data_IF_504368930399
#
_entry.id   IF_504368930399
#
_cell.length_a   1.000
_cell.length_b   1.000
_cell.length_c   1.000
_cell.angle_alpha   90.00
_cell.angle_beta   90.00
_cell.angle_gamma   90.00
#
_symmetry.space_group_name_H-M   'P 1'
#
loop_
_entity.id
_entity.type
_entity.pdbx_description
1 polymer ?
#
# COMPACT_ATOMS: atom_id res chain seq x y z
N UNK A 1 24.17 -34.00 -33.10
CA UNK A 1 23.98 -33.63 -32.29
C UNK A 1 23.72 -31.95 -32.90
N UNK A 2 22.84 -31.57 -32.04
CA UNK A 2 22.34 -29.91 -33.17
C UNK A 2 22.62 -29.54 -32.33
N UNK A 3 23.41 -28.23 -32.76
CA UNK A 3 23.84 -27.13 -32.65
C UNK A 3 23.49 -26.26 -31.73
N UNK A 4 21.34 -26.09 -31.91
CA UNK A 4 20.51 -25.95 -30.65
C UNK A 4 21.01 -26.08 -28.67
N UNK A 5 21.12 -27.67 -29.26
CA UNK A 5 21.06 -27.90 -27.32
C UNK A 5 22.54 -27.62 -26.90
N UNK A 6 23.83 -27.66 -27.12
CA UNK A 6 25.19 -27.25 -26.34
C UNK A 6 24.66 -25.34 -25.83
N UNK A 7 23.80 -25.07 -26.37
CA UNK A 7 23.72 -23.66 -26.79
C UNK A 7 22.40 -23.19 -25.38
N UNK A 8 21.62 -23.50 -25.41
CA UNK A 8 20.54 -23.54 -24.47
C UNK A 8 21.23 -24.06 -22.93
N UNK A 9 22.29 -25.38 -23.30
CA UNK A 9 22.99 -25.55 -21.76
C UNK A 9 24.12 -24.09 -21.54
N UNK A 10 25.04 -23.61 -22.32
CA UNK A 10 25.27 -22.30 -21.72
C UNK A 10 24.59 -21.31 -21.03
N UNK A 11 23.51 -20.55 -21.26
CA UNK A 11 22.29 -20.21 -20.92
C UNK A 11 22.12 -20.67 -19.70
N UNK A 12 21.72 -21.91 -19.80
CA UNK A 12 21.42 -23.11 -18.61
C UNK A 12 22.26 -22.53 -17.20
N UNK A 13 23.20 -22.89 -18.03
CA UNK A 13 24.59 -23.05 -16.93
C UNK A 13 24.84 -21.88 -16.47
N UNK A 14 24.93 -20.47 -17.27
CA UNK A 14 24.99 -19.73 -16.43
C UNK A 14 23.65 -18.82 -15.52
N UNK A 15 22.47 -19.27 -16.20
CA UNK A 15 21.54 -19.09 -15.22
C UNK A 15 21.45 -20.12 -13.78
N UNK A 16 22.01 -21.12 -13.76
CA UNK A 16 22.24 -22.03 -12.61
C UNK A 16 23.62 -21.86 -11.86
N UNK A 17 24.57 -20.99 -12.01
CA UNK A 17 25.22 -20.27 -11.90
C UNK A 17 25.00 -18.88 -11.11
N UNK A 18 24.26 -18.14 -11.76
CA UNK A 18 23.97 -17.04 -11.00
C UNK A 18 23.01 -16.81 -10.24
N UNK A 19 22.22 -18.17 -10.16
CA UNK A 19 21.13 -18.58 -9.57
C UNK A 19 21.48 -19.33 -7.90
N UNK A 20 22.56 -20.03 -8.19
CA UNK A 20 22.96 -21.49 -7.12
C UNK A 20 23.89 -21.26 -6.73
N UNK A 21 25.52 -20.39 -7.71
CA UNK A 21 26.29 -20.54 -7.48
C UNK A 21 27.24 -19.72 -6.77
N UNK A 22 28.21 -19.55 -6.52
CA UNK A 22 28.97 -18.36 -6.25
C UNK A 22 28.73 -17.29 -6.58
N UNK A 23 29.24 -15.90 -6.28
CA UNK A 23 29.41 -14.82 -7.02
C UNK A 23 30.38 -14.74 -8.50
N UNK A 24 29.47 -14.18 -9.27
CA UNK A 24 30.59 -14.40 -10.84
C UNK A 24 31.32 -13.38 -10.81
N UNK A 25 32.59 -13.66 -11.62
CA UNK A 25 33.12 -12.81 -11.82
C UNK A 25 33.09 -12.07 -12.88
N UNK A 26 33.82 -11.13 -13.18
CA UNK A 26 34.23 -10.39 -14.64
C UNK A 26 34.13 -10.92 -15.84
N UNK A 27 35.38 -11.70 -15.69
CA UNK A 27 35.60 -12.84 -16.84
C UNK A 27 34.40 -13.88 -16.98
N UNK A 28 33.68 -14.46 -16.21
CA UNK A 28 32.47 -15.36 -16.50
C UNK A 28 31.85 -14.44 -17.26
N UNK A 29 31.09 -12.42 -16.65
CA UNK A 29 30.51 -12.57 -17.46
C UNK A 29 30.89 -12.11 -19.13
N UNK A 30 32.18 -11.78 -18.88
CA UNK A 30 32.55 -11.55 -20.46
C UNK A 30 33.12 -12.50 -21.26
N UNK A 31 33.29 -13.68 -20.81
CA UNK A 31 32.80 -14.83 -21.65
C UNK A 31 31.46 -15.18 -22.17
N UNK A 32 30.78 -15.29 -20.94
CA UNK A 32 29.27 -15.15 -21.20
C UNK A 32 28.76 -14.46 -22.39
N UNK A 33 28.98 -13.43 -22.65
CA UNK A 33 28.66 -12.18 -23.33
C UNK A 33 29.12 -12.49 -24.73
N UNK A 34 30.89 -12.47 -24.68
CA UNK A 34 31.69 -13.06 -26.26
C UNK A 34 31.03 -14.34 -26.74
N UNK A 35 30.57 -15.35 -26.21
CA UNK A 35 29.93 -16.69 -26.55
C UNK A 35 28.80 -16.86 -26.98
N UNK A 36 27.87 -15.91 -26.58
CA UNK A 36 26.34 -15.95 -26.61
C UNK A 36 26.16 -15.52 -27.93
N UNK A 37 27.06 -14.10 -28.43
CA UNK A 37 26.92 -13.57 -29.68
C UNK A 37 26.83 -14.45 -31.17
N UNK A 38 27.71 -15.88 -30.95
CA UNK A 38 27.53 -17.09 -31.76
C UNK A 38 26.80 -18.52 -31.20
N UNK A 39 25.77 -17.88 -30.43
CA UNK A 39 24.79 -19.02 -29.94
C UNK A 39 23.60 -18.70 -31.23
N UNK A 40 22.79 -19.90 -31.56
CA UNK A 40 21.43 -19.88 -32.05
C UNK A 40 20.53 -20.19 -31.89
N UNK A 41 19.98 -20.09 -30.47
CA UNK A 41 18.40 -20.52 -30.19
C UNK A 41 17.37 -19.80 -30.25
N UNK A 42 18.07 -18.18 -30.48
CA UNK A 42 16.84 -17.32 -31.07
C UNK A 42 16.67 -17.10 -32.62
N UNK A 43 17.45 -18.21 -33.25
CA UNK A 43 17.31 -18.89 -34.79
C UNK A 43 16.05 -18.90 -35.29
N UNK A 44 15.25 -19.37 -34.16
CA UNK A 44 13.86 -19.83 -34.48
C UNK A 44 12.88 -18.12 -34.21
N UNK A 45 13.17 -17.27 -33.20
CA UNK A 45 12.86 -16.23 -33.07
C UNK A 45 13.72 -15.22 -34.12
N UNK A 46 14.51 -15.27 -34.76
CA UNK A 46 14.76 -14.35 -35.46
C UNK A 46 15.34 -14.96 -36.79
N UNK A 47 14.40 -15.68 -37.56
CA UNK A 47 14.83 -16.73 -38.61
C UNK A 47 14.73 -15.57 -39.66
N UNK A 48 14.24 -14.41 -39.88
CA UNK A 48 14.32 -13.55 -40.68
C UNK A 48 15.62 -12.83 -41.00
N UNK A 49 16.60 -12.56 -39.84
CA UNK A 49 17.88 -11.83 -39.80
C UNK A 49 18.92 -13.05 -40.38
N UNK A 50 19.81 -12.49 -41.42
CA UNK A 50 21.18 -13.09 -41.56
C UNK A 50 22.34 -12.06 -41.50
N UNK A 51 23.72 -13.15 -41.35
CA UNK A 51 24.80 -12.04 -41.06
C UNK A 51 24.94 -11.13 -39.92
N UNK A 52 25.35 -10.07 -40.07
CA UNK A 52 25.92 -9.14 -39.11
C UNK A 52 24.40 -8.58 -38.40
N UNK A 53 23.26 -8.42 -39.25
CA UNK A 53 22.03 -8.43 -38.44
C UNK A 53 21.75 -9.16 -37.21
N UNK A 54 22.12 -10.25 -37.11
CA UNK A 54 21.64 -11.37 -36.59
C UNK A 54 22.89 -11.44 -35.25
N UNK A 55 24.01 -10.90 -35.84
CA UNK A 55 24.82 -10.84 -34.59
C UNK A 55 24.64 -9.79 -33.72
N UNK A 56 24.23 -8.34 -34.06
CA UNK A 56 23.72 -7.28 -33.56
C UNK A 56 22.93 -7.75 -32.80
N UNK A 57 21.60 -8.60 -32.78
CA UNK A 57 21.12 -8.63 -32.28
C UNK A 57 21.10 -9.64 -30.86
N UNK A 58 22.03 -10.72 -31.56
CA UNK A 58 22.67 -11.67 -30.29
C UNK A 58 23.62 -10.87 -29.32
N UNK A 59 24.31 -9.97 -29.82
CA UNK A 59 24.81 -8.81 -28.63
C UNK A 59 23.80 -8.48 -28.07
N UNK A 60 22.86 -7.51 -28.07
CA UNK A 60 22.24 -6.72 -27.42
C UNK A 60 20.99 -8.14 -26.40
N UNK A 61 20.98 -8.67 -26.57
CA UNK A 61 20.35 -10.03 -26.12
C UNK A 61 21.19 -10.70 -24.74
N UNK A 62 22.68 -10.78 -24.93
CA UNK A 62 23.33 -11.32 -24.29
C UNK A 62 23.92 -10.03 -23.15
N UNK A 63 23.92 -8.54 -23.62
CA UNK A 63 23.83 -7.61 -22.95
C UNK A 63 22.85 -6.86 -22.04
N UNK A 64 21.86 -7.27 -22.35
CA UNK A 64 20.70 -6.87 -22.12
C UNK A 64 20.35 -7.94 -21.05
N UNK A 65 20.48 -9.37 -21.57
CA UNK A 65 21.01 -10.49 -20.41
C UNK A 65 21.60 -10.72 -18.95
N UNK A 66 22.75 -10.14 -19.09
CA UNK A 66 23.77 -9.43 -18.22
C UNK A 66 23.20 -8.28 -17.42
N UNK A 67 22.23 -7.11 -17.94
CA UNK A 67 21.71 -6.40 -17.22
C UNK A 67 20.48 -6.45 -16.63
N UNK A 68 19.98 -7.53 -16.58
CA UNK A 68 19.05 -8.27 -15.62
C UNK A 68 18.84 -8.87 -14.49
N UNK A 69 20.22 -8.86 -14.11
CA UNK A 69 20.60 -9.00 -12.56
C UNK A 69 21.68 -8.14 -12.00
N UNK A 70 21.07 -7.67 -10.38
CA UNK A 70 22.10 -7.06 -10.18
C UNK A 70 23.67 -6.87 -10.13
N UNK A 71 23.95 -7.92 -9.79
CA UNK A 71 25.68 -8.19 -10.16
C UNK A 71 25.90 -8.07 -11.51
N UNK A 72 25.08 -8.36 -12.65
CA UNK A 72 25.53 -8.26 -14.08
C UNK A 72 25.12 -6.78 -14.55
N UNK A 73 24.25 -6.00 -13.75
CA UNK A 73 24.41 -4.22 -13.91
C UNK A 73 25.48 -4.08 -13.18
N UNK A 74 26.30 -3.84 -11.67
CA UNK A 74 27.20 -3.86 -11.49
C UNK A 74 28.84 -3.63 -12.14
N UNK A 75 28.63 -5.16 -12.78
CA UNK A 75 29.79 -5.71 -14.13
C UNK A 75 29.82 -4.33 -14.89
N UNK A 76 28.75 -4.21 -15.74
CA UNK A 76 28.20 -3.58 -16.53
C UNK A 76 28.87 -1.36 -16.51
N UNK A 77 28.42 -1.73 -15.29
CA UNK A 77 28.58 -0.14 -14.21
C UNK A 77 30.15 0.39 -14.54
N UNK A 78 30.90 -0.66 -13.85
CA UNK A 78 32.24 -1.25 -13.73
C UNK A 78 33.04 -0.70 -15.22
N UNK A 79 32.13 -0.87 -16.01
CA UNK A 79 32.97 -1.43 -17.54
C UNK A 79 32.75 0.07 -18.07
N UNK A 80 31.53 0.79 -17.66
CA UNK A 80 30.94 1.98 -18.14
C UNK A 80 30.07 1.54 -19.56
N UNK A 81 29.65 0.51 -19.76
CA UNK A 81 28.51 0.04 -20.34
C UNK A 81 27.45 -0.08 -20.39
N UNK A 82 26.89 0.17 -19.09
CA UNK A 82 25.29 -0.66 -18.90
C UNK A 82 24.32 0.62 -19.35
N UNK A 83 24.61 1.34 -19.90
CA UNK A 83 24.01 2.74 -20.73
C UNK A 83 23.49 2.07 -21.81
N UNK A 84 24.66 1.13 -22.57
CA UNK A 84 23.80 0.65 -23.74
C UNK A 84 22.95 -0.18 -23.84
N UNK A 85 22.58 -1.06 -22.47
CA UNK A 85 21.57 -1.89 -22.15
C UNK A 85 20.33 -1.17 -22.51
N UNK A 86 20.21 0.04 -22.19
CA UNK A 86 18.88 1.09 -22.40
C UNK A 86 18.21 0.49 -23.98
N UNK A 87 19.62 1.44 -25.27
CA UNK A 87 18.94 1.25 -26.07
C UNK A 87 18.68 -0.41 -26.98
N UNK A 88 19.82 -1.41 -26.19
CA UNK A 88 20.23 -2.83 -26.66
C UNK A 88 18.73 -3.52 -26.71
N UNK A 89 17.98 -3.09 -25.26
CA UNK A 89 16.97 -3.85 -24.95
C UNK A 89 15.94 -3.18 -25.44
N UNK A 90 15.28 -2.36 -26.55
CA UNK A 90 14.57 -1.76 -27.29
C UNK A 90 15.00 -2.33 -28.22
N UNK A 91 15.81 -2.30 -28.90
CA UNK A 91 16.32 -3.00 -30.35
C UNK A 91 16.12 -4.96 -30.15
N UNK A 92 16.67 -5.15 -29.22
CA UNK A 92 15.92 -6.85 -28.99
C UNK A 92 14.96 -7.07 -29.04
N UNK A 93 14.00 -6.34 -28.18
CA UNK A 93 12.92 -6.64 -27.72
C UNK A 93 11.52 -6.53 -28.73
N UNK A 94 12.35 -5.09 -29.86
CA UNK A 94 11.67 -4.89 -31.16
C UNK A 94 11.30 -6.30 -32.47
N UNK A 95 12.89 -6.62 -32.45
CA UNK A 95 13.52 -8.06 -33.07
C UNK A 95 12.48 -9.79 -32.81
N UNK A 96 11.79 -9.27 -31.26
CA UNK A 96 11.00 -10.31 -30.80
C UNK A 96 9.76 -10.36 -31.64
N UNK A 97 9.01 -11.88 -32.24
CA UNK A 97 7.96 -11.73 -32.59
C UNK A 97 6.69 -11.47 -31.66
N UNK A 98 5.47 -10.90 -32.48
CA UNK A 98 4.75 -10.02 -31.69
C UNK A 98 4.37 -11.31 -30.67
N UNK A 99 3.72 -12.42 -30.43
CA UNK A 99 3.35 -13.35 -30.10
C UNK A 99 3.85 -13.99 -28.39
N UNK A 100 4.97 -13.91 -29.06
CA UNK A 100 6.58 -14.01 -27.91
C UNK A 100 6.64 -13.06 -27.03
N UNK A 101 6.97 -11.90 -27.61
CA UNK A 101 6.91 -10.68 -26.72
C UNK A 101 5.28 -10.42 -25.85
N UNK A 102 4.04 -10.34 -26.60
CA UNK A 102 3.32 -10.90 -25.82
C UNK A 102 3.25 -11.36 -24.67
N UNK A 103 3.46 -12.55 -24.53
CA UNK A 103 3.77 -13.75 -23.70
C UNK A 103 5.03 -13.51 -22.84
N UNK A 104 5.98 -12.43 -22.89
CA UNK A 104 6.88 -12.17 -22.33
C UNK A 104 6.08 -10.94 -21.13
N UNK A 105 5.61 -9.76 -21.86
CA UNK A 105 5.14 -8.75 -21.12
C UNK A 105 3.77 -9.79 -20.14
N UNK A 106 3.09 -10.67 -20.33
CA UNK A 106 1.69 -10.84 -19.29
C UNK A 106 2.69 -11.78 -18.20
N UNK A 107 3.91 -12.65 -18.66
CA UNK A 107 4.30 -13.09 -17.49
C UNK A 107 5.93 -12.11 -16.65
N UNK A 108 6.02 -10.77 -17.29
CA UNK A 108 6.80 -10.25 -16.31
C UNK A 108 6.89 -10.69 -15.19
N UNK A 109 8.11 -10.22 -14.47
CA UNK A 109 8.41 -10.19 -13.15
C UNK A 109 9.27 -8.98 -12.41
N UNK A 110 9.17 -9.05 -11.21
CA UNK A 110 10.02 -8.17 -10.50
C UNK A 110 11.62 -8.72 -9.77
N UNK A 111 12.60 -8.46 -10.84
CA UNK A 111 14.04 -9.21 -10.10
C UNK A 111 14.71 -8.15 -9.26
N UNK A 112 15.91 -8.54 -9.20
CA UNK A 112 16.67 -7.59 -8.29
C UNK A 112 16.12 -6.08 -8.05
N UNK A 113 16.49 -5.18 -7.42
CA UNK A 113 16.49 -3.98 -7.08
C UNK A 113 15.32 -3.32 -7.82
N UNK A 114 14.33 -4.45 -7.63
CA UNK A 114 12.99 -3.45 -8.51
C UNK A 114 13.24 -3.58 -9.50
N UNK A 115 13.75 -4.46 -10.75
CA UNK A 115 13.59 -3.69 -11.89
C UNK A 115 12.52 -5.42 -12.59
N UNK A 116 12.14 -4.41 -13.99
CA UNK A 116 11.24 -5.32 -14.55
C UNK A 116 11.95 -6.32 -15.34
N UNK A 117 11.46 -7.45 -15.44
CA UNK A 117 12.21 -8.39 -15.55
C UNK A 117 11.56 -9.23 -17.03
N UNK A 118 11.69 -9.27 -18.27
CA UNK A 118 10.90 -10.16 -19.29
C UNK A 118 11.79 -11.13 -19.46
N UNK A 119 11.12 -12.53 -19.33
CA UNK A 119 12.10 -13.51 -19.49
C UNK A 119 11.13 -14.33 -21.02
N UNK A 120 12.56 -14.29 -21.81
CA UNK A 120 11.76 -15.45 -23.00
C UNK A 120 11.56 -16.83 -22.40
N UNK A 121 9.92 -17.21 -23.53
CA UNK A 121 9.66 -18.56 -22.97
C UNK A 121 10.69 -19.78 -23.40
N UNK A 122 10.69 -21.10 -22.91
CA UNK A 122 11.40 -22.05 -22.88
C UNK A 122 13.17 -22.06 -23.25
N UNK A 123 13.74 -21.04 -22.75
CA UNK A 123 15.06 -20.38 -23.28
C UNK A 123 15.77 -20.08 -22.12
N UNK A 124 15.05 -19.05 -21.12
CA UNK A 124 15.42 -18.62 -19.97
C UNK A 124 16.08 -17.53 -20.02
N UNK A 125 16.38 -16.82 -21.29
CA UNK A 125 16.73 -15.17 -21.56
C UNK A 125 15.93 -14.67 -20.78
N UNK A 126 16.41 -13.82 -19.74
CA UNK A 126 15.85 -12.87 -19.38
C UNK A 126 16.21 -11.25 -19.80
N UNK A 127 15.62 -10.40 -19.73
CA UNK A 127 16.00 -9.08 -19.66
C UNK A 127 15.03 -7.69 -19.32
N UNK A 128 15.51 -7.16 -19.07
CA UNK A 128 15.25 -5.89 -17.95
C UNK A 128 15.69 -4.58 -19.12
N UNK A 129 13.80 -4.20 -19.27
CA UNK A 129 13.64 -3.36 -20.29
C UNK A 129 13.98 -1.84 -19.99
N UNK A 130 14.81 -1.02 -20.82
CA UNK A 130 15.02 0.25 -20.08
C UNK A 130 14.07 1.40 -20.51
N UNK A 131 14.68 2.44 -20.19
CA UNK A 131 13.78 3.87 -20.64
C UNK A 131 13.45 3.87 -22.38
N UNK A 132 13.88 3.59 -22.81
CA UNK A 132 13.99 4.10 -24.48
C UNK A 132 13.01 2.94 -25.08
N UNK A 133 12.47 1.88 -24.76
CA UNK A 133 11.67 0.87 -24.91
C UNK A 133 10.68 1.62 -24.47
N UNK A 134 10.51 1.67 -23.64
CA UNK A 134 8.96 2.62 -23.19
C UNK A 134 9.01 3.95 -23.55
N UNK A 135 9.39 4.85 -24.32
CA UNK A 135 9.77 5.80 -25.44
C UNK A 135 8.71 6.18 -26.41
N UNK A 136 9.18 7.31 -27.29
CA UNK A 136 8.51 7.52 -28.61
C UNK A 136 9.29 7.08 -29.40
N UNK A 137 10.55 6.14 -29.85
CA UNK A 137 11.26 6.10 -31.39
C UNK A 137 10.66 4.82 -31.57
N UNK A 138 11.53 4.47 -32.55
CA UNK A 138 11.13 3.13 -33.59
C UNK A 138 10.79 2.05 -33.04
N UNK A 139 11.32 1.84 -32.00
CA UNK A 139 11.45 0.19 -31.20
C UNK A 139 10.33 0.57 -29.86
N UNK A 140 9.66 1.52 -29.29
CA UNK A 140 9.41 2.03 -28.48
C UNK A 140 8.07 0.91 -28.34
N UNK A 141 7.43 0.58 -27.20
CA UNK A 141 6.74 -0.19 -26.64
C UNK A 141 5.12 0.70 -27.24
N UNK A 142 3.78 0.00 -28.04
CA UNK A 142 2.76 0.57 -27.59
C UNK A 142 1.95 0.76 -26.73
N UNK A 143 1.18 1.60 -27.01
CA UNK A 143 0.30 2.24 -25.56
C UNK A 143 -0.25 1.25 -24.85
N UNK A 144 -0.87 0.22 -25.85
CA UNK A 144 -1.97 -0.27 -25.22
C UNK A 144 -1.00 -1.88 -24.80
N UNK A 145 0.09 -2.35 -25.27
CA UNK A 145 1.20 -3.11 -25.08
C UNK A 145 1.72 -2.97 -23.93
N UNK A 146 2.00 -1.19 -22.75
CA UNK A 146 2.70 -1.08 -21.89
C UNK A 146 1.48 -1.31 -20.73
N UNK A 147 0.19 -0.79 -21.28
CA UNK A 147 -0.70 -0.96 -20.07
C UNK A 147 -0.69 -2.51 -20.23
N UNK A 148 -1.07 -3.44 -20.98
CA UNK A 148 -1.10 -4.71 -20.71
C UNK A 148 0.10 -5.27 -20.00
N UNK A 149 1.59 -4.65 -19.75
CA UNK A 149 2.33 -4.58 -18.83
C UNK A 149 2.18 -4.27 -17.40
N UNK A 150 1.83 -3.16 -17.09
CA UNK A 150 1.70 -2.42 -16.20
C UNK A 150 0.40 -2.64 -15.30
N UNK A 151 -0.70 -3.00 -16.01
CA UNK A 151 -1.88 -2.66 -14.77
C UNK A 151 -2.90 -3.89 -15.48
N UNK A 152 -2.86 -5.06 -16.08
CA UNK A 152 -3.78 -5.85 -16.31
C UNK A 152 -2.98 -7.22 -15.41
N UNK A 153 -3.90 -7.78 -14.73
CA UNK A 153 -3.59 -8.82 -14.05
C UNK A 153 -3.00 -10.09 -14.63
N UNK A 154 -1.84 -10.38 -13.79
CA UNK A 154 -0.52 -11.92 -14.05
C UNK A 154 -1.79 -12.62 -13.51
N UNK A 155 -1.43 -14.01 -13.55
CA UNK A 155 -1.68 -15.26 -13.11
C UNK A 155 -1.99 -15.17 -11.33
N UNK A 156 -1.49 -14.63 -10.87
CA UNK A 156 -1.36 -14.70 -9.75
C UNK A 156 -2.19 -13.75 -9.25
N UNK A 157 -3.27 -13.06 -9.75
CA UNK A 157 -4.49 -12.23 -9.41
C UNK A 157 -3.81 -10.66 -9.07
N UNK A 158 -2.57 -10.66 -9.49
CA UNK A 158 -1.65 -8.91 -9.16
C UNK A 158 -1.44 -8.60 -10.78
N UNK A 159 -1.48 -7.23 -10.48
CA UNK A 159 -1.01 -6.89 -12.02
C UNK A 159 0.57 -6.62 -11.55
N UNK A 160 1.49 -6.03 -12.64
CA UNK A 160 2.96 -5.50 -12.40
C UNK A 160 3.33 -4.54 -11.19
N UNK A 161 2.25 -3.39 -11.71
CA UNK A 161 2.24 -2.20 -10.81
C UNK A 161 1.64 -2.28 -8.95
N UNK A 162 1.11 -3.17 -8.71
CA UNK A 162 0.56 -3.45 -7.47
C UNK A 162 1.98 -4.35 -6.69
N UNK A 163 2.69 -5.05 -7.53
CA UNK A 163 4.14 -5.71 -7.06
C UNK A 163 4.52 -4.88 -6.82
N UNK A 164 4.80 -3.91 -7.50
CA UNK A 164 6.19 -2.96 -7.58
C UNK A 164 5.96 -1.96 -6.73
N UNK A 165 4.90 -1.64 -6.28
CA UNK A 165 3.96 -0.56 -5.32
C UNK A 165 4.01 -1.68 -4.07
N UNK A 166 4.03 -2.48 -3.61
CA UNK A 166 4.74 -4.04 -2.43
C UNK A 166 5.83 -3.57 -2.48
N UNK A 167 6.76 -3.72 -3.35
CA UNK A 167 8.75 -4.00 -3.21
C UNK A 167 8.93 -2.56 -2.61
N UNK A 168 8.08 -1.50 -3.18
CA UNK A 168 8.64 -0.16 -2.82
C UNK A 168 8.75 0.26 -1.82
N UNK A 169 7.47 -0.18 -1.23
CA UNK A 169 7.50 -0.30 0.20
C UNK A 169 8.11 -0.84 1.58
N UNK A 170 8.86 -2.15 0.89
CA UNK A 170 9.54 -3.37 1.84
C UNK A 170 11.18 -2.84 1.45
N UNK A 171 11.72 -1.92 0.97
CA UNK A 171 13.21 -1.63 0.45
C UNK A 171 13.96 -0.67 1.40
N UNK A 172 14.42 -0.82 2.25
CA UNK A 172 15.85 -0.73 3.16
C UNK A 172 16.75 -0.46 2.64
N UNK A 173 17.14 -0.47 1.38
CA UNK A 173 18.74 -0.50 0.83
C UNK A 173 18.97 0.22 -0.41
N UNK A 174 20.32 1.15 0.05
CA UNK A 174 20.60 2.33 -1.12
C UNK A 174 21.59 1.67 -2.36
N UNK A 175 20.64 1.44 -3.34
CA UNK A 175 21.04 1.22 -4.40
C UNK A 175 20.54 1.92 -5.12
N UNK A 176 20.27 3.25 -5.58
CA UNK A 176 20.10 3.93 -6.50
C UNK A 176 20.13 3.41 -8.18
N UNK A 177 19.47 2.88 -8.66
CA UNK A 177 19.67 2.32 -9.93
C UNK A 177 19.24 3.32 -10.70
N UNK A 178 19.22 4.36 -11.21
CA UNK A 178 18.68 5.52 -11.66
C UNK A 178 18.50 5.04 -13.11
N UNK A 179 18.56 4.21 -13.87
CA UNK A 179 18.39 3.91 -14.88
C UNK A 179 17.14 2.54 -14.95
N UNK A 180 16.90 1.82 -13.57
CA UNK A 180 15.42 1.07 -13.10
C UNK A 180 14.42 2.30 -12.80
N UNK A 181 14.66 2.98 -11.87
CA UNK A 181 13.78 4.50 -12.06
C UNK A 181 13.49 5.08 -13.01
N UNK A 182 14.22 5.33 -13.82
CA UNK A 182 13.88 6.10 -15.44
C UNK A 182 13.16 4.89 -15.83
N UNK A 183 13.07 3.58 -16.39
CA UNK A 183 12.22 2.73 -17.03
C UNK A 183 10.80 2.35 -16.21
N UNK A 184 10.88 2.37 -14.93
CA UNK A 184 9.57 2.59 -14.43
C UNK A 184 8.38 3.93 -14.81
N UNK A 185 9.70 4.66 -14.71
CA UNK A 185 8.88 6.48 -15.08
C UNK A 185 8.57 6.55 -16.62
N UNK A 186 9.45 5.78 -17.57
CA UNK A 186 9.08 5.99 -19.05
C UNK A 186 7.54 5.13 -18.87
N UNK A 187 7.17 3.50 -18.69
CA UNK A 187 6.65 2.88 -18.61
C UNK A 187 5.02 3.71 -17.82
N UNK A 188 5.04 3.99 -16.68
CA UNK A 188 4.02 5.11 -16.10
C UNK A 188 3.63 6.17 -17.00
N UNK A 189 4.28 6.83 -17.48
CA UNK A 189 4.19 8.16 -18.38
C UNK A 189 3.59 7.51 -19.90
N UNK A 190 4.14 6.34 -20.46
CA UNK A 190 3.52 5.60 -21.24
C UNK A 190 2.48 5.18 -21.42
N UNK A 191 1.79 4.84 -20.09
CA UNK A 191 0.37 3.93 -19.84
C UNK A 191 -0.38 5.09 -19.74
N UNK A 192 0.05 6.58 -19.33
CA UNK A 192 -1.01 7.83 -18.90
C UNK A 192 -1.10 8.19 -20.29
N UNK A 193 -0.08 8.15 -21.17
CA UNK A 193 -0.13 9.07 -22.55
C UNK A 193 -0.59 10.36 -22.59
N UNK A 194 -0.65 11.43 -22.03
CA UNK A 194 -0.83 12.77 -21.92
C UNK A 194 -2.49 12.74 -21.66
N UNK A 195 -2.74 11.71 -21.35
CA UNK A 195 -4.30 11.71 -20.64
C UNK A 195 -4.13 12.06 -19.12
N UNK A 196 -5.90 12.07 -19.04
CA UNK A 196 -5.66 12.23 -17.22
C UNK A 196 -5.36 10.68 -16.14
N UNK A 197 -4.50 10.95 -15.34
CA UNK A 197 -4.19 9.82 -14.58
C UNK A 197 -5.80 8.97 -14.46
N UNK A 198 -6.40 9.41 -14.18
CA UNK A 198 -8.29 8.98 -13.83
C UNK A 198 -8.37 8.04 -14.45
N UNK A 199 -8.31 8.30 -15.60
CA UNK A 199 -8.51 7.61 -16.96
C UNK A 199 -7.46 5.92 -17.48
N UNK A 200 -6.49 6.38 -16.55
CA UNK A 200 -5.86 5.24 -16.66
C UNK A 200 -6.45 3.58 -16.65
N UNK A 201 -7.07 3.46 -15.67
CA UNK A 201 -8.33 2.50 -15.20
C UNK A 201 -9.04 2.49 -14.82
N UNK A 202 -10.02 1.34 -14.46
CA UNK A 202 -11.39 1.56 -13.19
C UNK A 202 -11.10 1.47 -11.99
N UNK A 203 -10.54 0.67 -11.60
CA UNK A 203 -9.94 0.07 -10.47
C UNK A 203 -9.19 0.69 -9.28
N UNK A 204 -10.04 1.84 -7.95
CA UNK A 204 -9.58 1.95 -7.03
C UNK A 204 -8.23 1.97 -6.32
N UNK A 205 -7.87 0.40 -6.62
CA UNK A 205 -6.86 -0.53 -6.07
C UNK A 205 -5.57 -0.26 -6.67
N UNK A 206 -5.69 0.01 -8.35
CA UNK A 206 -4.85 0.17 -9.39
C UNK A 206 -3.96 1.37 -9.10
N UNK A 207 -4.77 2.52 -9.23
CA UNK A 207 -5.08 3.88 -8.71
C UNK A 207 -4.10 4.27 -7.50
N UNK A 208 -4.27 3.43 -6.27
CA UNK A 208 -3.62 3.81 -4.99
C UNK A 208 -2.33 2.79 -5.18
N UNK A 209 -2.07 1.73 -5.87
CA UNK A 209 -0.76 1.18 -6.19
C UNK A 209 0.08 2.54 -7.38
N UNK A 210 -0.36 2.77 -8.06
CA UNK A 210 0.12 3.44 -8.80
C UNK A 210 0.52 5.46 -7.64
N UNK A 211 -0.07 5.58 -6.93
CA UNK A 211 0.21 6.43 -5.94
C UNK A 211 1.27 5.85 -5.45
N UNK A 212 1.39 5.03 -4.38
CA UNK A 212 2.45 4.38 -3.49
C UNK A 212 3.58 4.45 -4.77
N UNK A 213 3.86 3.63 -5.69
CA UNK A 213 4.56 3.50 -6.79
C UNK A 213 5.11 4.81 -6.80
N UNK A 214 5.23 5.64 -7.59
CA UNK A 214 5.25 7.28 -8.10
C UNK A 214 5.78 7.63 -6.47
N UNK A 215 5.36 7.46 -5.56
CA UNK A 215 5.56 7.99 -3.90
C UNK A 215 7.23 7.47 -3.60
N UNK A 216 6.91 6.12 -4.29
CA UNK A 216 8.33 5.26 -4.12
C UNK A 216 9.66 5.62 -4.68
N UNK A 217 9.12 6.01 -6.05
CA UNK A 217 10.09 6.45 -6.99
C UNK A 217 10.58 7.80 -6.54
N UNK A 218 9.82 9.19 -6.56
CA UNK A 218 10.10 10.42 -5.38
C UNK A 218 11.18 10.59 -5.17
N UNK A 219 10.88 9.44 -3.54
CA UNK A 219 11.60 9.09 -2.61
C UNK A 219 13.03 8.97 -2.86
N UNK A 220 13.15 8.19 -3.83
CA UNK A 220 14.82 7.22 -3.79
C UNK A 220 15.40 8.07 -4.90
N UNK A 221 14.50 9.07 -5.85
CA UNK A 221 15.70 10.13 -6.59
C UNK A 221 15.83 11.32 -6.09
N UNK A 222 15.07 11.58 -5.00
CA UNK A 222 15.31 13.19 -4.29
C UNK A 222 16.23 13.00 -2.89
N UNK A 223 16.49 11.49 -2.68
CA UNK A 223 17.36 11.62 -2.13
C UNK A 223 19.36 11.93 -2.20
N UNK A 224 19.24 11.88 -3.93
CA UNK A 224 20.42 12.26 -4.62
C UNK A 224 20.15 13.67 -4.71
N UNK A 225 21.42 14.46 -4.42
CA UNK A 225 21.45 15.67 -4.55
C UNK A 225 22.08 16.29 -5.93
N UNK A 226 21.00 16.02 -7.18
CA UNK A 226 21.14 16.15 -8.32
C UNK A 226 19.99 16.97 -9.02
N UNK A 227 20.43 17.92 -9.67
CA UNK A 227 19.09 18.71 -10.65
C UNK A 227 19.16 17.44 -11.72
N UNK A 228 17.33 17.95 -11.91
CA UNK A 228 16.61 16.65 -12.62
C UNK A 228 17.67 16.28 -13.62
N UNK A 229 18.16 15.05 -13.95
CA UNK A 229 18.45 14.06 -14.36
C UNK A 229 17.31 13.93 -15.25
N UNK A 230 17.44 14.43 -16.70
CA UNK A 230 16.71 13.58 -17.75
C UNK A 230 16.38 12.34 -18.03
N UNK A 231 15.61 11.91 -17.31
CA UNK A 231 14.04 11.99 -17.89
C UNK A 231 13.16 12.24 -16.92
N UNK A 232 13.45 11.78 -15.65
CA UNK A 232 12.76 11.79 -14.42
C UNK A 232 12.36 13.40 -14.01
N UNK A 233 11.03 13.66 -14.18
CA UNK A 233 10.62 14.78 -13.46
C UNK A 233 9.92 14.60 -12.51
N UNK A 234 10.47 14.87 -11.00
CA UNK A 234 10.06 15.04 -9.60
C UNK A 234 8.42 15.91 -9.88
N UNK A 235 8.21 17.14 -10.43
CA UNK A 235 7.15 17.98 -10.45
C UNK A 235 6.17 17.09 -10.93
N UNK A 236 6.06 16.30 -12.46
CA UNK A 236 5.25 15.62 -13.03
C UNK A 236 5.05 14.37 -12.31
N UNK A 237 6.31 13.81 -11.50
CA UNK A 237 5.82 12.68 -10.89
C UNK A 237 4.76 12.95 -9.84
N UNK A 238 4.85 13.90 -8.96
CA UNK A 238 4.58 14.62 -7.37
C UNK A 238 2.70 14.92 -8.21
N UNK A 239 2.41 15.51 -9.56
CA UNK A 239 1.16 15.87 -9.80
C UNK A 239 0.57 14.35 -10.10
N UNK A 240 0.88 13.50 -10.93
CA UNK A 240 0.66 12.01 -10.91
C UNK A 240 0.21 11.49 -9.84
N UNK A 241 1.05 11.39 -9.19
CA UNK A 241 0.74 10.95 -7.58
C UNK A 241 -0.50 11.25 -6.67
N UNK A 242 -0.76 12.65 -7.00
CA UNK A 242 -1.77 13.37 -6.66
C UNK A 242 -3.43 12.56 -7.32
N UNK A 243 -2.89 12.68 -8.47
CA UNK A 243 -4.29 12.13 -9.41
C UNK A 243 -4.89 10.67 -9.43
N UNK A 244 -3.65 9.75 -8.67
CA UNK A 244 -3.98 8.90 -8.73
C UNK A 244 -4.28 8.47 -7.47
N UNK A 245 -4.18 9.10 -5.97
CA UNK A 245 -4.31 8.84 -4.78
C UNK A 245 -6.46 9.30 -4.48
N UNK A 246 -6.24 10.50 -5.90
CA UNK A 246 -7.62 11.15 -6.26
C UNK A 246 -8.89 10.54 -6.59
N UNK A 247 -8.17 9.43 -8.12
CA UNK A 247 -8.62 8.19 -7.99
C UNK A 247 -9.15 7.44 -7.63
N UNK A 248 -8.36 6.80 -6.62
CA UNK A 248 -8.17 5.65 -6.00
C UNK A 248 -9.07 6.02 -4.54
N UNK A 249 -9.79 6.91 -4.02
CA UNK A 249 -10.58 8.05 -2.87
C UNK A 249 -9.55 8.15 -1.80
N UNK A 250 -8.42 7.65 -2.00
CA UNK A 250 -7.26 7.46 -0.81
C UNK A 250 -7.21 9.27 -0.28
N UNK A 251 -7.94 9.85 0.70
CA UNK A 251 -8.09 11.25 1.11
C UNK A 251 -7.05 11.52 1.39
N UNK A 252 -6.27 10.76 2.63
CA UNK A 252 -4.68 10.86 2.48
C UNK A 252 -3.58 10.83 2.27
N UNK A 253 -3.75 9.94 0.89
CA UNK A 253 -2.57 9.80 0.42
C UNK A 253 -2.32 11.46 -0.36
N UNK A 254 -3.79 11.37 -1.49
CA UNK A 254 -3.76 12.97 -2.21
C UNK A 254 -3.51 14.20 -1.17
N UNK A 255 -4.13 14.36 0.13
CA UNK A 255 -3.26 15.03 1.27
C UNK A 255 -1.90 15.36 1.15
N UNK A 256 -1.04 14.47 1.13
CA UNK A 256 0.39 14.07 1.65
C UNK A 256 0.83 14.47 0.22
N UNK A 257 0.43 13.97 -0.74
CA UNK A 257 0.84 14.18 -2.26
C UNK A 257 1.14 15.83 -2.90
N UNK A 258 -0.10 16.30 -2.08
CA UNK A 258 0.15 17.89 -1.86
C UNK A 258 0.99 18.64 -1.43
N UNK A 259 1.16 17.85 0.02
CA UNK A 259 2.51 18.54 0.75
C UNK A 259 3.68 18.37 -0.06
N UNK A 260 3.59 17.04 -0.35
CA UNK A 260 5.15 17.18 -0.94
C UNK A 260 5.19 17.53 -2.16
N UNK A 261 3.94 18.25 -3.51
CA UNK A 261 4.16 19.26 -3.84
C UNK A 261 4.25 21.08 -3.66
N UNK A 262 3.75 21.00 -2.25
CA UNK A 262 3.68 22.09 -1.83
C UNK A 262 5.68 22.51 -1.57
N UNK A 263 6.35 21.51 -1.11
CA UNK A 263 7.58 21.81 -0.46
C UNK A 263 8.19 21.49 -2.00
N UNK A 264 8.09 21.02 -2.94
CA UNK A 264 8.45 21.35 -4.08
C UNK A 264 8.54 22.68 -4.62
N UNK A 265 6.97 23.11 -4.88
CA UNK A 265 7.26 24.67 -5.01
C UNK A 265 7.99 25.54 -4.10
N UNK A 266 8.15 25.34 -3.17
CA UNK A 266 8.52 26.57 -1.85
C UNK A 266 10.17 26.11 -2.34
N UNK A 267 10.57 25.44 -2.47
CA UNK A 267 12.37 24.99 -3.16
C UNK A 267 12.60 25.78 -4.13
N UNK A 268 11.81 26.14 -4.89
CA UNK A 268 11.64 26.40 -6.54
C UNK A 268 11.35 28.15 -6.13
N UNK A 269 10.85 28.68 -4.92
CA UNK A 269 10.41 30.12 -4.79
C UNK A 269 8.74 30.52 -5.15
N UNK A 270 7.97 29.39 -6.00
CA UNK A 270 6.59 29.54 -6.27
C UNK A 270 5.46 29.88 -5.58
N UNK A 271 5.38 30.20 -4.52
CA UNK A 271 4.66 30.70 -3.35
C UNK A 271 3.28 30.80 -3.28
N UNK A 272 2.90 31.10 -4.82
CA UNK A 272 1.34 31.16 -4.98
C UNK A 272 0.69 29.70 -5.28
N UNK A 273 1.68 29.07 -5.76
CA UNK A 273 1.23 27.30 -6.34
C UNK A 273 1.69 26.86 -4.86
N UNK A 274 3.36 26.92 -4.02
CA UNK A 274 2.82 26.31 -2.61
C UNK A 274 1.72 26.54 -1.57
N UNK A 275 1.58 27.88 -1.66
CA UNK A 275 -0.22 28.10 -0.21
C UNK A 275 -0.86 27.46 -1.14
N UNK A 276 -1.29 27.42 -3.03
CA UNK A 276 -2.43 26.86 -3.21
C UNK A 276 -2.36 25.35 -3.02
N UNK A 277 -1.31 24.34 -3.26
CA UNK A 277 -1.55 23.22 -2.62
C UNK A 277 -1.26 22.66 -1.15
N UNK A 278 -0.76 23.78 -0.22
CA UNK A 278 -1.73 23.54 1.15
C UNK A 278 -2.88 23.24 1.30
N UNK A 279 -3.93 24.84 0.68
CA UNK A 279 -4.95 24.50 0.58
C UNK A 279 -5.35 23.52 -0.08
N UNK A 280 -5.31 22.93 -1.14
CA UNK A 280 -5.91 21.73 -1.61
C UNK A 280 -5.83 20.21 -0.89
N UNK A 281 -4.22 20.54 0.08
CA UNK A 281 -4.13 19.66 1.22
C UNK A 281 -4.73 19.43 2.09
N UNK A 282 -5.09 20.61 2.87
CA UNK A 282 -5.90 20.60 4.29
C UNK A 282 -7.91 20.22 3.33
N UNK A 283 -7.92 20.20 2.49
CA UNK A 283 -9.35 20.11 2.26
C UNK A 283 -9.57 18.63 1.74
N UNK A 284 -8.60 17.54 0.87
CA UNK A 284 -8.67 16.20 1.37
C UNK A 284 -8.40 15.93 2.57
N UNK A 285 -7.46 16.33 3.71
CA UNK A 285 -7.65 16.16 4.94
C UNK A 285 -8.87 16.03 5.58
N UNK A 286 -9.51 17.06 5.53
CA UNK A 286 -11.10 17.48 5.86
C UNK A 286 -11.80 16.79 5.38
N UNK A 287 -11.74 16.02 3.94
CA UNK A 287 -12.86 14.81 3.79
C UNK A 287 -12.38 13.40 4.00
N UNK A 288 -10.60 13.21 4.51
CA UNK A 288 -10.31 12.31 5.11
C UNK A 288 -10.81 12.07 6.83
N UNK A 289 -10.71 13.14 7.31
CA UNK A 289 -11.43 12.89 8.89
C UNK A 289 -12.94 12.69 8.94
N UNK A 290 -14.05 12.97 7.67
CA UNK A 290 -15.21 13.46 7.68
C UNK A 290 -15.25 11.70 7.45
N UNK A 291 -15.24 11.36 6.55
CA UNK A 291 -14.82 9.83 6.22
C UNK A 291 -14.73 8.73 6.89
N UNK A 292 -13.43 9.02 7.64
CA UNK A 292 -13.21 7.61 8.61
C UNK A 292 -13.43 8.08 10.10
N UNK A 293 -14.17 9.07 10.61
CA UNK A 293 -14.33 9.56 11.80
C UNK A 293 -15.17 8.50 12.23
N UNK A 294 -16.45 7.80 11.48
CA UNK A 294 -17.40 6.42 11.99
C UNK A 294 -16.52 5.42 11.57
N UNK A 295 -15.29 5.16 11.39
CA UNK A 295 -14.86 3.90 10.45
C UNK A 295 -13.41 3.36 11.29
N UNK A 296 -12.80 4.68 11.63
CA UNK A 296 -11.23 4.47 12.38
C UNK A 296 -11.27 6.34 12.44
N UNK A 297 -11.24 6.21 13.98
CA UNK A 297 -10.90 7.26 14.83
C UNK A 297 -9.48 7.53 14.77
N UNK A 298 -8.65 6.44 14.58
CA UNK A 298 -7.02 6.75 14.38
C UNK A 298 -6.69 6.94 13.13
N UNK A 299 -7.15 6.90 12.09
CA UNK A 299 -6.93 7.41 10.91
C UNK A 299 -7.74 8.64 10.80
N UNK A 300 -8.89 8.83 11.14
CA UNK A 300 -9.53 10.27 11.20
C UNK A 300 -8.10 11.48 11.95
N UNK A 301 -8.15 11.10 12.94
CA UNK A 301 -7.36 11.86 13.68
C UNK A 301 -6.13 12.22 13.45
N UNK A 302 -5.04 11.38 12.88
CA UNK A 302 -4.39 11.27 11.83
C UNK A 302 -4.10 12.29 10.06
N UNK A 303 -5.75 12.26 9.87
CA UNK A 303 -5.61 12.93 8.68
C UNK A 303 -6.02 14.54 9.43
N UNK A 304 -6.79 14.65 10.60
CA UNK A 304 -6.79 16.20 11.43
C UNK A 304 -5.65 16.69 11.66
N UNK A 305 -4.12 15.81 12.47
CA UNK A 305 -2.45 16.14 12.58
C UNK A 305 -2.29 17.24 11.00
N UNK A 306 -2.14 16.48 9.99
CA UNK A 306 -2.07 16.53 9.22
C UNK A 306 -2.57 17.57 8.42
N UNK A 307 -3.73 17.96 8.78
CA UNK A 307 -4.56 18.99 7.93
C UNK A 307 -3.77 20.64 9.19
N UNK A 308 -4.00 20.40 10.07
CA UNK A 308 -3.52 21.12 11.24
C UNK A 308 -1.85 22.07 10.29
N UNK A 309 -1.06 21.01 10.06
CA UNK A 309 -0.12 20.47 9.77
C UNK A 309 0.33 21.84 8.65
N UNK A 310 -0.81 21.41 7.91
CA UNK A 310 -1.17 22.01 6.93
C UNK A 310 -1.47 23.35 6.72
N UNK A 311 -2.51 23.63 7.42
CA UNK A 311 -2.56 25.13 7.70
C UNK A 311 -1.18 26.18 8.65
N UNK A 312 -0.94 25.77 9.58
CA UNK A 312 0.67 26.29 9.87
C UNK A 312 1.31 26.51 8.89
N UNK A 313 1.80 25.73 8.28
CA UNK A 313 2.87 26.09 6.79
C UNK A 313 2.44 27.12 5.89
N UNK A 314 1.26 27.19 5.67
CA UNK A 314 0.45 28.30 4.82
C UNK A 314 0.34 29.53 5.48
N UNK A 315 0.40 29.67 6.89
CA UNK A 315 0.18 30.40 7.76
C UNK A 315 -1.00 30.97 8.19
N UNK A 316 -2.35 29.93 7.65
CA UNK A 316 -3.24 30.04 7.86
C UNK A 316 -4.35 29.75 8.70
N UNK A 317 -4.24 30.70 9.76
CA UNK A 317 -4.95 30.47 11.57
C UNK A 317 -6.43 30.75 11.33
N UNK A 318 -7.27 31.21 10.26
CA UNK A 318 -8.53 31.32 10.45
C UNK A 318 -8.78 29.77 9.48
N UNK A 319 -7.91 29.17 8.93
CA UNK A 319 -8.47 27.47 8.45
C UNK A 319 -7.93 26.50 9.45
N UNK A 320 -7.21 26.50 10.59
CA UNK A 320 -6.91 25.99 11.81
C UNK A 320 -8.18 26.01 12.60
N UNK A 321 -8.92 26.73 12.68
CA UNK A 321 -10.11 27.40 13.53
C UNK A 321 -11.35 26.79 12.69
N UNK A 322 -11.60 26.62 11.71
CA UNK A 322 -12.52 26.02 10.83
C UNK A 322 -11.98 24.48 11.08
N UNK A 323 -10.90 24.18 11.20
CA UNK A 323 -10.67 22.50 11.25
C UNK A 323 -11.00 21.79 12.85
N UNK A 324 -10.15 22.83 13.59
CA UNK A 324 -10.41 22.81 15.19
C UNK A 324 -11.76 22.55 15.06
N UNK A 325 -13.12 23.25 14.88
CA UNK A 325 -14.65 23.75 14.72
C UNK A 325 -15.19 22.51 14.23
N UNK A 326 -15.21 22.01 13.04
CA UNK A 326 -15.44 20.36 12.75
C UNK A 326 -14.94 19.36 13.61
N UNK A 327 -14.16 19.07 14.45
CA UNK A 327 -13.53 18.21 15.00
C UNK A 327 -14.30 18.32 16.65
N UNK A 328 -14.67 19.39 16.56
CA UNK A 328 -15.08 19.77 18.19
C UNK A 328 -16.50 19.28 18.03
N UNK A 329 -17.48 19.78 16.67
CA UNK A 329 -18.52 19.09 16.24
C UNK A 329 -18.45 17.49 16.61
N UNK A 330 -17.73 17.13 15.95
CA UNK A 330 -17.91 15.55 15.30
C UNK A 330 -17.36 14.96 16.83
N UNK A 331 -17.22 15.33 17.96
CA UNK A 331 -16.93 14.89 18.97
C UNK A 331 -17.90 14.89 20.03
N UNK A 332 -18.94 16.17 19.77
CA UNK A 332 -20.33 16.37 20.46
C UNK A 332 -20.96 15.41 20.02
N UNK A 333 -21.46 15.52 18.60
CA UNK A 333 -22.02 14.17 18.06
C UNK A 333 -21.96 12.83 18.59
N UNK A 334 -20.52 12.37 18.51
CA UNK A 334 -20.28 11.05 19.07
C UNK A 334 -20.08 10.92 20.94
N UNK A 335 -20.57 12.32 21.59
CA UNK A 335 -20.93 12.50 22.74
C UNK A 335 -22.63 12.14 22.78
N UNK A 336 -22.85 12.71 22.13
CA UNK A 336 -24.43 13.02 22.11
C UNK A 336 -25.43 11.31 21.57
N UNK A 337 -24.23 10.96 20.41
CA UNK A 337 -25.07 9.43 20.15
C UNK A 337 -24.68 8.41 21.01
N UNK A 338 -23.90 8.35 22.34
CA UNK A 338 -23.13 7.87 23.29
C UNK A 338 -23.92 7.71 24.59
N UNK A 339 -24.77 9.37 24.83
CA UNK A 339 -25.82 9.95 25.40
C UNK A 339 -27.32 8.96 25.60
N UNK A 340 -27.49 9.04 24.33
CA UNK A 340 -28.48 8.75 23.67
C UNK A 340 -29.05 7.17 23.92
N UNK A 341 -27.87 6.03 23.64
CA UNK A 341 -27.61 5.17 24.02
C UNK A 341 -27.59 4.42 25.11
N UNK A 342 -27.15 5.67 26.22
CA UNK A 342 -26.74 5.46 27.19
C UNK A 342 -28.19 5.28 28.44
N UNK A 343 -29.23 6.30 27.94
CA UNK A 343 -30.31 6.91 28.16
C UNK A 343 -30.98 5.56 28.06
N UNK A 344 -31.43 5.32 26.61
CA UNK A 344 -32.02 4.39 26.37
C UNK A 344 -31.72 2.87 26.82
N UNK A 345 -30.85 2.19 27.22
CA UNK A 345 -30.49 1.50 28.63
C UNK A 345 -30.86 1.81 29.98
N UNK A 346 -30.99 2.54 30.23
CA UNK A 346 -31.68 3.27 31.96
C UNK A 346 -32.83 2.86 31.31
N UNK A 347 -33.71 3.43 30.61
CA UNK A 347 -34.88 3.80 30.80
C UNK A 347 -35.31 2.13 30.29
N UNK A 348 -34.63 0.77 29.31
CA UNK A 348 -35.20 -0.23 29.43
C UNK A 348 -35.00 -1.35 30.99
N UNK A 349 -33.87 -0.60 31.61
CA UNK A 349 -33.67 -1.08 32.99
C UNK A 349 -34.63 -0.61 33.86
N UNK A 350 -35.05 0.50 33.73
CA UNK A 350 -36.11 0.99 34.46
C UNK A 350 -37.55 0.57 34.14
N UNK A 351 -37.77 0.24 32.93
CA UNK A 351 -38.78 -1.57 32.55
C UNK A 351 -38.55 -2.21 33.15
N UNK A 352 -37.59 -3.05 33.14
CA UNK A 352 -37.80 -3.93 33.50
C UNK A 352 -37.41 -4.37 35.41
N UNK A 353 -37.15 -3.17 35.82
CA UNK A 353 -37.23 -3.20 37.43
C UNK A 353 -38.48 -2.44 37.62
N UNK A 354 -39.23 -2.22 36.82
CA UNK A 354 -40.49 -2.01 37.25
C UNK A 354 -41.74 -2.92 36.99
N UNK A 355 -41.30 -3.99 36.10
CA UNK A 355 -41.81 -5.33 35.62
C UNK A 355 -41.48 -6.30 36.59
N UNK A 356 -40.54 -5.74 37.26
CA UNK A 356 -39.91 -7.07 38.44
C UNK A 356 -40.63 -6.73 39.72
N UNK A 357 -40.82 -5.24 40.19
CA UNK A 357 -41.35 -4.95 40.99
C UNK A 357 -42.81 -5.19 40.99
N UNK A 358 -43.58 -5.19 39.48
CA UNK A 358 -45.20 -5.67 39.65
C UNK A 358 -45.58 -7.37 39.58
N UNK A 359 -44.24 -7.78 39.49
CA UNK A 359 -44.56 -9.04 39.84
C UNK A 359 -44.30 -9.77 40.99
N UNK A 360 -43.59 -8.98 41.84
CA UNK A 360 -43.03 -8.85 43.54
C UNK A 360 -44.39 -8.64 44.36
N UNK A 361 -45.18 -7.66 44.06
CA UNK A 361 -46.31 -7.29 44.60
C UNK A 361 -47.35 -8.32 43.93
N UNK A 362 -47.62 -8.70 42.97
CA UNK A 362 -48.38 -9.87 42.75
C UNK A 362 -48.35 -10.88 43.40
N UNK A 363 -46.84 -11.43 43.56
CA UNK A 363 -46.37 -12.90 44.29
C UNK A 363 -46.49 -12.52 45.67
N UNK A 364 -46.40 -11.07 46.56
CA UNK A 364 -46.72 -10.76 47.67
C UNK A 364 -48.01 -10.69 48.34
N UNK A 365 -48.91 -10.23 47.26
CA UNK A 365 -50.44 -10.31 47.30
C UNK A 365 -51.04 -12.26 47.78
N UNK A 366 -50.06 -12.57 46.39
CA UNK A 366 -51.20 -14.13 46.41
C UNK A 366 -50.56 -14.71 47.65
N UNK A 367 -49.48 -15.03 48.43
CA UNK A 367 -48.59 -15.11 49.63
C UNK A 367 -49.33 -14.73 50.51
N UNK A 368 -50.17 -13.25 50.79
CA UNK A 368 -50.97 -13.00 51.84
C UNK A 368 -52.10 -13.28 51.75
N UNK A 369 -52.83 -13.22 50.15
CA UNK A 369 -53.76 -14.45 50.38
C UNK A 369 -53.95 -15.78 50.69
N UNK A 370 -52.80 -16.64 50.61
CA UNK A 370 -52.91 -17.87 51.11
C UNK A 370 -52.28 -17.59 52.60
N UNK A 371 -52.18 -16.90 53.08
CA UNK A 371 -51.82 -16.34 54.65
C UNK A 371 -52.99 -16.35 55.08
N UNK A 372 -53.90 -15.45 54.84
CA UNK A 372 -55.21 -14.96 54.95
C UNK A 372 -56.00 -15.92 55.05
N UNK A 373 -56.24 -16.75 53.87
CA UNK A 373 -57.03 -18.22 53.76
C UNK A 373 -56.43 -19.19 54.74
N UNK A 374 -55.24 -19.54 54.86
CA UNK A 374 -54.50 -19.93 56.08
C UNK A 374 -54.65 -19.60 57.49
N UNK A 375 -54.69 -18.88 57.51
CA UNK A 375 -55.40 -18.06 59.14
C UNK A 375 -57.11 -17.97 59.17
N UNK A 376 -58.06 -17.84 57.95
CA UNK A 376 -58.87 -17.94 57.88
C UNK A 376 -59.47 -19.65 58.49
N UNK A 377 -59.14 -20.45 57.60
CA UNK A 377 -58.71 -22.30 57.97
C UNK A 377 -58.44 -22.18 59.37
N UNK A 378 -57.38 -21.20 60.45
CA UNK A 378 -57.17 -21.70 61.34
C UNK A 378 -58.13 -20.92 62.68
N UNK A 379 -58.74 -20.16 61.73
CA UNK A 379 -60.08 -19.34 63.05
C UNK A 379 -60.97 -20.33 63.01
N UNK A 380 -61.19 -21.63 62.95
CA UNK A 380 -61.93 -22.14 63.43
C UNK A 380 -61.71 -23.64 64.21
N UNK A 381 -60.47 -23.66 64.62
CA UNK A 381 -59.78 -24.08 65.80
C UNK A 381 -59.19 -23.90 66.59
N UNK A 382 -59.49 -23.42 68.02
CA UNK A 382 -58.61 -23.66 69.31
C UNK A 382 -58.86 -22.20 69.81
N UNK A 383 -59.60 -21.97 70.83
CA UNK A 383 -59.76 -21.83 72.55
C UNK A 383 -58.51 -22.48 73.14
N UNK A 384 -57.65 -21.94 74.08
CA UNK A 384 -57.44 -22.52 75.19
C UNK A 384 -55.78 -21.92 75.45
N UNK A 385 -55.52 -21.02 76.45
CA UNK A 385 -54.45 -20.59 77.14
C UNK A 385 -52.70 -21.22 77.19
N UNK A 386 -51.67 -20.45 77.46
CA UNK A 386 -51.44 -19.95 78.29
C UNK A 386 -50.26 -19.03 78.42
N UNK A 387 -49.79 -18.03 79.29
CA UNK A 387 -48.97 -17.71 80.34
C UNK A 387 -47.31 -17.78 79.60
N UNK A 388 -46.85 -16.65 79.48
CA UNK A 388 -45.46 -15.82 79.73
C UNK A 388 -44.01 -16.76 79.98
N UNK A 389 -42.99 -16.11 79.44
CA UNK A 389 -42.25 -14.62 80.04
C UNK A 389 -41.46 -14.01 79.25
N UNK A 390 -40.58 -13.24 79.58
CA UNK A 390 -40.19 -12.43 78.61
C UNK A 390 -38.60 -12.29 78.36
N UNK A 391 -38.18 -11.92 76.89
CA UNK A 391 -36.66 -11.46 76.67
C UNK A 391 -36.65 -10.57 75.78
N UNK A 392 -35.26 -10.08 76.27
CA UNK A 392 -34.57 -8.92 75.94
C UNK A 392 -34.14 -8.96 74.07
N UNK A 393 -33.52 -8.25 73.63
CA UNK A 393 -33.25 -8.20 72.20
C UNK A 393 -31.85 -8.62 71.82
N UNK A 394 -31.41 -8.85 70.71
CA UNK A 394 -30.04 -9.40 70.29
C UNK A 394 -29.98 -8.50 68.91
N UNK A 395 -29.00 -7.47 69.52
CA UNK A 395 -27.68 -7.56 68.73
C UNK A 395 -28.09 -6.81 67.28
N UNK A 396 -27.42 -5.91 66.97
CA UNK A 396 -26.95 -4.74 65.58
C UNK A 396 -25.59 -6.29 64.80
N UNK A 397 -25.56 -6.10 64.11
CA UNK A 397 -24.67 -6.83 63.35
C UNK A 397 -24.06 -6.54 61.88
N UNK A 398 -22.82 -6.29 61.51
CA UNK A 398 -22.76 -5.04 60.74
C UNK A 398 -22.94 -4.36 59.48
N UNK A 399 -22.51 -3.19 59.05
CA UNK A 399 -22.24 -3.00 57.59
C UNK A 399 -21.38 -3.65 57.09
N UNK A 400 -20.82 -4.43 56.42
CA UNK A 400 -19.99 -5.09 55.10
C UNK A 400 -20.09 -3.61 54.56
N UNK A 401 -18.68 -3.36 54.03
CA UNK A 401 -18.12 -2.34 53.09
C UNK A 401 -17.74 -3.25 52.00
N UNK A 402 -18.09 -2.90 50.66
CA UNK A 402 -17.46 -3.27 49.91
C UNK A 402 -16.11 -3.25 49.28
N UNK A 403 -15.20 -4.42 49.21
CA UNK A 403 -13.96 -4.38 49.09
C UNK A 403 -13.44 -3.79 47.58
N UNK A 404 -12.76 -3.00 47.93
CA UNK A 404 -11.69 -2.13 47.09
C UNK A 404 -10.57 -3.34 46.11
N UNK A 405 -10.84 -3.39 44.76
CA UNK A 405 -9.82 -4.39 44.10
C UNK A 405 -8.44 -3.92 44.45
N UNK A 406 -7.24 -4.62 44.59
CA UNK A 406 -5.99 -4.72 44.35
C UNK A 406 -5.47 -3.37 43.47
N UNK A 407 -4.89 -2.32 43.79
CA UNK A 407 -4.08 -2.11 42.62
C UNK A 407 -2.71 -2.63 42.62
N UNK A 408 -2.49 -2.68 41.59
CA UNK A 408 -1.28 -3.77 40.75
C UNK A 408 0.16 -2.33 40.87
N UNK A 409 0.94 -2.79 41.26
CA UNK A 409 2.48 -2.18 41.03
C UNK A 409 2.79 -1.73 39.86
N UNK A 410 3.84 -0.77 39.78
CA UNK A 410 4.32 -0.40 38.45
C UNK A 410 5.24 -1.38 38.45
N UNK A 411 5.26 -1.75 37.14
CA UNK A 411 6.55 -2.93 36.63
C UNK A 411 7.35 -1.85 35.93
N UNK A 412 8.41 -1.49 36.93
CA UNK A 412 9.72 -1.14 36.53
C UNK A 412 10.09 -2.36 35.57
N UNK A 413 10.96 -2.39 34.76
CA UNK A 413 11.62 -3.69 34.28
C UNK A 413 12.25 -3.18 32.67
N UNK A 414 13.33 -2.58 33.04
CA UNK A 414 14.25 -1.98 31.85
C UNK A 414 14.41 -2.87 30.46
N UNK A 415 14.44 -2.58 29.22
CA UNK A 415 15.89 -2.00 28.62
C UNK A 415 15.77 -1.65 26.76
#
# INVERSE_FOLDING_TARGET
MRLSDERVAVLAQYNERLENGPPLTDAQFADFMRRFRYLGPLDAIVRTLTGEAKKRILSCAALCHVAASGLGRDYLNRHRVLHLADRDSAEFLSAVPPDILRNMLANASIGDRCMIVLTLPEVGLRVSPGAAFFGSGEHALSVGSAKMLLIEEQADGTSLLEKFAGAMQHVGAPISDMAVWNAWYALIRKCIDDKAVGSLHGSEQIHSALGKALKGLIRRVSGDVYRDPEPFCVHEALKFCVEAYSAAGDWKGCGKAYLDLANHYRAHGERDLESNCYRLARVQFVRGVEALWGQSRTEAMKCYELGREACRRDDNAAAERVLKRLMDTLKEEDAASVRATLQGRVDQVEMELSAIRQELDLANRHDARALWDARSKRGEMNTVAHNLPPHEPPYESPYEPPHEPPREPPSDSAR
#
